data_IF_365085493352
#
_entry.id   IF_365085493352
#
_cell.length_a   1.000
_cell.length_b   1.000
_cell.length_c   1.000
_cell.angle_alpha   90.00
_cell.angle_beta   90.00
_cell.angle_gamma   90.00
#
_symmetry.space_group_name_H-M   'P 1'
#
loop_
_entity.id
_entity.type
_entity.pdbx_description
1 polymer ?
#
# COMPACT_ATOMS: atom_id res chain seq x y z
N UNK A 1 -41.13 37.79 5.76
CA UNK A 1 -40.12 37.34 6.00
C UNK A 1 -39.75 37.98 7.47
N UNK A 2 -40.24 37.92 8.46
CA UNK A 2 -39.42 37.96 9.96
C UNK A 2 -38.36 38.35 10.15
N UNK A 3 -37.23 39.50 10.92
CA UNK A 3 -36.56 39.21 11.30
C UNK A 3 -35.86 37.60 12.20
N UNK A 4 -36.99 37.19 12.82
CA UNK A 4 -37.36 36.27 14.03
C UNK A 4 -36.81 34.71 12.98
N UNK A 5 -37.19 34.48 11.91
CA UNK A 5 -37.87 33.60 10.87
C UNK A 5 -35.97 33.65 10.45
N UNK A 6 -35.67 34.50 10.09
CA UNK A 6 -34.07 34.55 9.42
C UNK A 6 -32.86 34.24 10.61
N UNK A 7 -33.34 34.55 12.16
CA UNK A 7 -32.55 34.32 13.21
C UNK A 7 -32.18 32.87 13.10
N UNK A 8 -33.56 32.39 13.06
CA UNK A 8 -33.68 30.44 13.27
C UNK A 8 -32.99 29.60 12.61
N UNK A 9 -33.30 29.96 10.64
CA UNK A 9 -32.59 29.73 9.78
C UNK A 9 -31.25 29.80 9.89
N UNK A 10 -30.91 30.80 10.24
CA UNK A 10 -29.15 31.02 10.09
C UNK A 10 -28.89 30.33 11.82
N UNK A 11 -29.08 29.74 12.77
CA UNK A 11 -29.14 29.08 13.39
C UNK A 11 -29.01 27.48 13.19
N UNK A 12 -29.95 26.98 12.52
CA UNK A 12 -29.92 25.51 11.69
C UNK A 12 -28.91 25.75 10.93
N UNK A 13 -28.85 26.46 9.80
CA UNK A 13 -27.01 26.23 9.21
C UNK A 13 -26.03 26.04 9.80
N UNK A 14 -26.05 27.06 11.23
CA UNK A 14 -24.92 27.24 11.64
C UNK A 14 -24.89 25.45 12.63
N UNK A 15 -25.96 25.42 13.35
CA UNK A 15 -25.70 23.96 13.42
C UNK A 15 -25.29 23.04 12.49
N UNK A 16 -26.04 22.37 11.07
CA UNK A 16 -26.16 21.94 10.03
C UNK A 16 -24.37 21.57 9.97
N UNK A 17 -23.70 22.95 9.93
CA UNK A 17 -21.92 23.15 9.31
C UNK A 17 -21.08 22.55 10.72
N UNK A 18 -21.67 23.02 12.11
CA UNK A 18 -20.91 22.19 12.98
C UNK A 18 -21.03 20.72 13.18
N UNK A 19 -22.53 20.33 12.87
CA UNK A 19 -22.57 18.71 12.63
C UNK A 19 -21.51 18.13 11.51
N UNK A 20 -21.34 18.50 10.33
CA UNK A 20 -20.98 18.09 9.49
C UNK A 20 -19.25 18.61 9.61
N UNK A 21 -18.60 19.84 10.07
CA UNK A 21 -17.71 19.56 10.80
C UNK A 21 -16.85 18.57 12.08
N UNK A 22 -17.78 18.30 13.19
CA UNK A 22 -17.59 17.34 14.00
C UNK A 22 -17.47 15.89 13.62
N UNK A 23 -18.54 15.35 12.42
CA UNK A 23 -18.62 14.60 12.04
C UNK A 23 -17.28 14.09 10.83
N UNK A 24 -16.75 15.06 10.31
CA UNK A 24 -15.15 15.53 9.27
C UNK A 24 -13.79 14.97 10.23
N UNK A 25 -14.30 16.05 11.39
CA UNK A 25 -13.38 15.84 12.48
C UNK A 25 -13.07 13.97 13.28
N UNK A 26 -14.52 13.47 13.37
CA UNK A 26 -14.27 11.88 14.02
C UNK A 26 -14.09 11.05 12.63
N UNK A 27 -14.20 11.23 11.66
CA UNK A 27 -13.64 10.36 10.57
C UNK A 27 -12.41 10.18 10.45
N UNK A 28 -11.27 11.65 10.58
CA UNK A 28 -10.07 11.61 11.03
C UNK A 28 -9.89 11.23 12.34
N UNK A 29 -10.33 11.32 13.39
CA UNK A 29 -10.23 10.70 14.65
C UNK A 29 -10.01 9.09 14.32
N UNK A 30 -11.02 8.75 13.67
CA UNK A 30 -11.16 7.27 13.50
C UNK A 30 -10.20 6.67 13.12
N UNK A 31 -9.61 7.35 11.77
CA UNK A 31 -8.64 7.06 11.15
C UNK A 31 -7.39 7.30 11.27
N UNK A 32 -6.87 8.36 12.27
CA UNK A 32 -5.97 8.60 13.21
C UNK A 32 -5.72 7.62 14.22
N UNK A 33 -6.98 7.60 14.77
CA UNK A 33 -6.92 5.93 15.74
C UNK A 33 -6.44 4.66 14.89
N UNK A 34 -6.92 4.25 13.53
CA UNK A 34 -6.63 3.19 13.09
C UNK A 34 -5.00 3.31 12.49
N UNK A 35 -4.82 4.34 12.04
CA UNK A 35 -3.20 4.28 11.99
C UNK A 35 -2.56 4.42 12.93
N UNK A 36 -2.82 4.89 14.73
CA UNK A 36 -2.16 4.88 15.56
C UNK A 36 -1.90 3.51 15.90
N UNK A 37 -3.54 2.91 15.98
CA UNK A 37 -3.57 0.96 16.43
C UNK A 37 -2.35 0.20 15.43
N UNK A 38 -2.56 0.61 13.73
CA UNK A 38 -1.36 0.22 13.06
C UNK A 38 0.41 0.33 13.61
N UNK A 39 0.19 1.65 14.03
CA UNK A 39 1.53 1.68 14.07
C UNK A 39 1.79 1.70 15.41
N UNK A 40 1.33 1.18 16.67
CA UNK A 40 1.81 0.64 17.58
C UNK A 40 1.55 -1.17 17.74
N UNK A 41 1.07 -1.73 16.65
CA UNK A 41 1.00 -3.16 16.71
C UNK A 41 2.35 -3.33 15.67
N UNK A 42 2.84 -2.32 14.84
CA UNK A 42 4.19 -2.14 14.53
C UNK A 42 5.16 -2.01 15.39
N UNK A 43 5.16 -1.27 15.99
CA UNK A 43 6.45 -0.57 17.08
C UNK A 43 6.45 -1.68 18.18
N UNK A 44 5.98 -2.92 18.11
CA UNK A 44 5.83 -4.59 19.17
C UNK A 44 6.90 -5.22 18.34
N UNK A 45 7.73 -4.81 17.35
CA UNK A 45 8.69 -5.93 16.51
C UNK A 45 9.36 -6.73 17.61
N UNK A 46 8.82 -7.78 18.91
CA UNK A 46 8.95 -8.95 19.09
C UNK A 46 9.90 -9.91 18.09
N UNK A 47 10.73 -10.15 17.61
CA UNK A 47 11.03 -11.16 16.58
C UNK A 47 10.16 -12.47 16.80
N UNK A 48 9.48 -12.61 16.11
CA UNK A 48 8.38 -13.49 16.07
C UNK A 48 9.24 -14.69 16.65
N UNK A 49 8.24 -15.81 16.98
CA UNK A 49 8.93 -17.00 17.40
C UNK A 49 9.45 -17.48 15.73
N UNK A 50 9.82 -18.40 15.32
CA UNK A 50 10.16 -19.13 14.27
C UNK A 50 9.08 -20.05 14.02
N UNK A 51 8.28 -20.38 12.46
CA UNK A 51 7.39 -21.12 12.68
C UNK A 51 7.87 -22.47 12.75
N UNK A 52 7.26 -23.02 13.69
CA UNK A 52 6.87 -24.53 14.17
C UNK A 52 6.48 -25.35 12.58
N UNK A 53 5.81 -25.08 11.91
CA UNK A 53 5.44 -25.36 10.75
C UNK A 53 4.84 -24.83 9.34
N UNK A 54 5.01 -25.02 7.87
CA UNK A 54 4.63 -24.89 7.08
C UNK A 54 3.13 -24.20 7.12
N UNK A 55 1.99 -24.30 7.82
CA UNK A 55 0.61 -24.22 8.38
C UNK A 55 0.36 -23.22 8.93
N UNK A 56 1.11 -22.83 9.83
CA UNK A 56 1.62 -21.79 10.86
C UNK A 56 2.30 -20.68 10.22
N UNK A 57 3.68 -20.65 9.34
CA UNK A 57 4.02 -19.82 8.37
C UNK A 57 3.00 -19.43 7.19
N UNK A 58 2.32 -20.62 6.59
CA UNK A 58 0.93 -19.75 5.65
C UNK A 58 -0.27 -18.66 6.52
N UNK A 59 -0.26 -19.07 7.81
CA UNK A 59 -1.47 -18.72 8.40
C UNK A 59 -0.49 -16.53 8.60
N UNK A 60 0.25 -16.59 9.22
CA UNK A 60 0.96 -15.57 9.18
C UNK A 60 1.16 -14.73 8.12
N UNK A 61 1.81 -15.48 6.94
CA UNK A 61 2.06 -14.76 5.72
C UNK A 61 0.26 -14.43 5.21
N UNK A 62 -1.23 -14.78 5.34
CA UNK A 62 -2.27 -14.38 5.17
C UNK A 62 -2.39 -13.01 5.79
N UNK A 63 -2.10 -13.02 7.37
CA UNK A 63 -2.73 -12.24 8.17
C UNK A 63 -1.97 -11.00 7.50
N UNK A 64 -0.55 -10.89 7.57
CA UNK A 64 0.21 -9.76 6.57
C UNK A 64 -0.26 -9.43 5.38
N UNK A 65 -0.23 -10.45 4.77
CA UNK A 65 -1.16 -10.05 3.05
C UNK A 65 -2.47 -8.72 3.72
N UNK A 66 -3.34 -9.27 4.10
CA UNK A 66 -4.58 -8.96 4.89
C UNK A 66 -3.94 -7.18 5.32
N UNK A 67 -3.29 -7.44 6.55
CA UNK A 67 -2.71 -6.18 7.04
C UNK A 67 -2.02 -5.31 5.83
N UNK A 68 -1.53 -5.65 4.71
CA UNK A 68 -0.75 -4.80 3.75
C UNK A 68 -2.07 -4.20 3.18
N UNK A 69 -2.85 -5.05 2.83
CA UNK A 69 -3.95 -4.93 1.76
C UNK A 69 -4.40 -3.53 2.49
N UNK A 70 -5.21 -3.92 3.88
CA UNK A 70 -5.63 -2.81 4.61
C UNK A 70 -4.94 -1.26 4.83
N UNK A 71 -3.78 -1.39 5.17
CA UNK A 71 -3.21 0.04 4.86
C UNK A 71 -3.16 0.68 3.57
N UNK A 72 -3.66 0.40 2.37
CA UNK A 72 -3.63 0.84 1.14
C UNK A 72 -4.21 2.37 0.99
N UNK A 73 -5.29 2.13 1.19
CA UNK A 73 -5.55 3.62 1.52
C UNK A 73 -5.18 4.58 2.61
N UNK A 74 -4.18 4.13 3.05
CA UNK A 74 -4.12 5.40 3.77
C UNK A 74 -2.60 5.38 3.17
N UNK A 75 -1.86 4.42 2.76
CA UNK A 75 -0.55 4.71 1.82
C UNK A 75 -0.62 5.51 0.69
N UNK A 76 -2.03 5.28 -0.08
CA UNK A 76 -2.75 6.44 -0.91
C UNK A 76 -2.57 7.57 -0.60
N UNK A 77 -3.01 7.95 0.11
CA UNK A 77 -3.15 9.20 0.83
C UNK A 77 -1.75 10.03 0.65
N UNK A 78 -0.95 9.12 1.84
CA UNK A 78 0.32 9.64 2.38
C UNK A 78 1.25 10.17 1.24
N UNK A 79 1.44 9.02 -0.03
CA UNK A 79 2.20 9.23 -0.60
C UNK A 79 1.22 10.29 -2.20
N UNK A 80 0.10 10.53 -1.53
CA UNK A 80 -0.78 10.97 -3.40
C UNK A 80 -0.19 10.51 -4.52
N UNK A 81 -0.99 9.10 -4.55
CA UNK A 81 -0.58 8.01 -5.78
C UNK A 81 -1.96 8.21 -6.76
N UNK A 82 -2.65 8.29 -6.20
CA UNK A 82 -4.57 8.74 -7.30
C UNK A 82 -4.22 8.86 -8.80
N UNK A 83 -3.11 9.88 -9.07
CA UNK A 83 -2.45 9.86 -10.37
C UNK A 83 -1.56 9.08 -11.31
N UNK A 84 -1.30 8.23 -10.15
CA UNK A 84 -0.57 6.80 -10.96
C UNK A 84 -0.49 5.61 -10.93
N UNK A 85 -1.87 5.46 -10.16
CA UNK A 85 -2.31 4.11 -9.74
C UNK A 85 -3.63 3.97 -8.46
N UNK A 86 -4.50 2.88 -9.21
CA UNK A 86 -5.23 2.66 -8.51
C UNK A 86 -5.23 1.94 -7.02
N UNK A 87 -6.22 1.90 -6.13
CA UNK A 87 -6.07 0.98 -5.02
C UNK A 87 -6.06 -0.59 -5.65
N UNK A 88 -6.54 -0.75 -6.17
CA UNK A 88 -6.93 -2.35 -6.64
C UNK A 88 -5.69 -2.68 -7.85
N UNK A 89 -4.97 -1.87 -8.39
CA UNK A 89 -3.36 -2.06 -9.39
C UNK A 89 -2.55 -2.37 -8.07
N UNK A 90 -2.49 -1.56 -6.59
CA UNK A 90 -1.76 -1.43 -5.98
C UNK A 90 -1.48 -3.07 -4.94
N UNK A 91 -3.10 -3.51 -4.85
CA UNK A 91 -3.44 -4.78 -4.58
C UNK A 91 -2.79 -5.68 -5.07
N UNK A 92 -2.87 -5.38 -6.02
CA UNK A 92 -2.60 -6.92 -7.22
C UNK A 92 -1.11 -7.18 -7.38
N UNK A 93 -0.28 -5.68 -7.18
CA UNK A 93 1.07 -5.68 -7.31
C UNK A 93 1.49 -6.57 -5.69
N UNK A 94 0.88 -5.75 -4.82
CA UNK A 94 0.85 -6.41 -3.72
C UNK A 94 1.22 -8.15 -3.77
N UNK A 95 -0.10 -8.65 -4.17
CA UNK A 95 -0.44 -10.38 -4.51
C UNK A 95 0.56 -10.69 -5.89
N UNK A 96 0.95 -10.09 -6.12
CA UNK A 96 1.73 -10.65 -6.96
C UNK A 96 3.60 -10.76 -6.22
N UNK A 97 3.97 -9.88 -5.76
CA UNK A 97 4.98 -10.32 -4.49
C UNK A 97 5.00 -11.64 -3.70
N UNK A 98 3.71 -11.87 -3.28
CA UNK A 98 3.63 -12.75 -2.54
C UNK A 98 3.64 -14.03 -3.40
N UNK A 99 3.17 -14.14 -4.73
CA UNK A 99 3.08 -14.71 -5.63
C UNK A 99 4.61 -15.40 -6.25
N UNK A 100 5.18 -14.49 -6.25
CA UNK A 100 6.78 -14.71 -7.01
C UNK A 100 7.34 -15.52 -5.80
N UNK A 101 7.03 -15.37 -4.40
CA UNK A 101 7.91 -16.14 -3.63
C UNK A 101 7.30 -17.56 -2.99
N UNK A 102 5.83 -17.56 -3.87
CA UNK A 102 5.33 -18.82 -3.34
C UNK A 102 5.83 -20.39 -3.58
N UNK A 103 7.01 -20.57 -4.17
CA UNK A 103 7.60 -21.93 -4.26
C UNK A 103 8.22 -22.04 -3.22
N UNK A 104 8.59 -21.52 -2.19
CA UNK A 104 9.30 -21.13 -1.02
C UNK A 104 9.02 -22.17 0.01
N UNK A 105 9.39 -23.43 0.30
CA UNK A 105 8.89 -24.54 1.16
C UNK A 105 10.10 -24.40 2.86
N UNK A 106 10.89 -23.46 2.90
CA UNK A 106 11.28 -23.69 4.28
C UNK A 106 10.84 -22.70 4.64
N UNK A 107 9.97 -22.76 6.69
CA UNK A 107 9.48 -22.11 6.93
C UNK A 107 10.70 -21.06 7.47
N UNK A 108 11.55 -20.90 7.82
CA UNK A 108 12.36 -19.89 8.19
C UNK A 108 13.05 -18.81 7.57
N UNK A 109 13.05 -19.04 5.90
CA UNK A 109 13.29 -18.32 4.81
C UNK A 109 11.80 -17.56 4.69
N UNK A 110 10.41 -18.21 4.38
CA UNK A 110 9.19 -17.83 4.83
C UNK A 110 9.34 -16.32 5.93
N UNK A 111 9.42 -16.80 7.16
CA UNK A 111 9.81 -16.51 8.30
C UNK A 111 10.50 -14.98 8.31
N UNK A 112 11.80 -15.40 7.33
CA UNK A 112 12.59 -13.92 7.45
C UNK A 112 12.26 -13.33 6.47
N UNK A 113 11.48 -13.31 5.17
CA UNK A 113 10.98 -12.76 4.50
C UNK A 113 9.54 -11.50 4.69
N UNK A 114 8.90 -12.89 5.32
CA UNK A 114 7.50 -11.58 6.20
C UNK A 114 8.15 -11.13 7.25
N UNK A 115 9.22 -11.11 8.07
CA UNK A 115 10.08 -9.86 8.76
C UNK A 115 10.60 -8.96 7.71
N UNK A 116 10.67 -9.07 6.76
CA UNK A 116 11.47 -7.99 5.54
C UNK A 116 9.91 -6.86 5.22
N UNK A 117 8.86 -7.96 5.46
CA UNK A 117 7.73 -7.48 4.59
C UNK A 117 6.71 -6.53 5.36
N UNK A 118 7.16 -6.93 6.77
CA UNK A 118 6.50 -5.98 7.94
C UNK A 118 7.38 -5.14 8.47
N UNK A 119 8.80 -4.50 8.47
CA UNK A 119 9.46 -3.71 8.55
C UNK A 119 9.30 -2.77 6.78
N UNK A 120 9.39 -3.31 5.96
CA UNK A 120 9.09 -2.86 4.84
C UNK A 120 7.60 -1.87 4.88
N UNK A 121 6.96 -2.76 5.09
CA UNK A 121 5.60 -1.79 5.48
C UNK A 121 5.15 -0.83 6.56
N UNK A 122 6.05 -1.11 7.58
CA UNK A 122 6.39 0.20 8.79
C UNK A 122 6.77 0.99 8.08
N UNK A 123 7.97 0.89 7.48
CA UNK A 123 9.05 2.13 6.64
C UNK A 123 7.54 2.92 5.88
N UNK A 124 6.91 2.08 5.27
CA UNK A 124 6.05 3.15 4.44
C UNK A 124 4.76 3.97 4.87
N UNK A 125 4.24 3.13 6.00
CA UNK A 125 3.05 3.24 6.73
C UNK A 125 3.58 4.64 7.66
N UNK A 126 5.02 4.54 8.37
CA UNK A 126 5.22 5.51 8.93
C UNK A 126 6.16 6.60 8.57
N UNK A 127 5.83 6.61 7.07
CA UNK A 127 6.13 7.57 6.04
C UNK A 127 7.99 7.99 6.21
N UNK A 128 8.15 6.79 6.23
CA UNK A 128 10.01 6.80 6.52
C UNK A 128 10.55 6.99 4.80
N UNK A 129 9.89 6.77 4.24
CA UNK A 129 10.07 6.36 2.83
C UNK A 129 9.61 7.40 1.94
N UNK A 130 9.90 8.18 0.85
CA UNK A 130 9.21 9.33 0.12
C UNK A 130 8.85 8.50 -1.80
N UNK A 131 7.69 9.11 -2.02
CA UNK A 131 6.77 8.98 -2.82
C UNK A 131 7.47 8.18 -3.74
N UNK A 132 8.54 8.71 -4.09
CA UNK A 132 9.30 8.48 -5.70
C UNK A 132 10.21 6.68 -5.36
N UNK A 133 10.40 6.28 -4.34
CA UNK A 133 10.53 5.15 -4.03
C UNK A 133 9.67 3.97 -4.03
N UNK A 134 8.15 4.41 -3.83
CA UNK A 134 6.93 3.88 -3.86
C UNK A 134 6.31 3.63 -5.14
N UNK A 135 6.48 4.63 -6.02
CA UNK A 135 6.68 4.53 -7.36
C UNK A 135 7.33 3.50 -7.98
N UNK A 136 7.83 3.67 -7.89
CA UNK A 136 9.30 2.90 -8.63
C UNK A 136 9.13 1.34 -8.20
N UNK A 137 9.06 0.63 -7.35
CA UNK A 137 9.05 -0.21 -6.60
C UNK A 137 7.96 -1.16 -6.87
N UNK A 138 6.50 -0.30 -6.48
CA UNK A 138 5.17 -0.96 -6.45
C UNK A 138 4.12 -0.83 -7.35
N UNK A 139 4.39 0.72 -8.27
CA UNK A 139 4.03 1.14 -9.10
C UNK A 139 4.17 0.26 -10.46
N UNK A 140 5.61 1.17 -10.81
CA UNK A 140 5.87 1.05 -12.54
C UNK A 140 6.72 -0.47 -12.20
N UNK A 141 7.07 -1.29 -11.22
CA UNK A 141 7.90 -2.47 -11.46
C UNK A 141 9.34 -2.06 -11.85
N UNK A 142 10.31 -3.25 -11.93
CA UNK A 142 11.49 -2.93 -12.31
C UNK A 142 11.32 -2.93 -13.83
N UNK A 143 10.65 -3.05 -14.34
CA UNK A 143 10.00 -2.50 -16.17
C UNK A 143 9.86 -1.06 -15.92
N UNK A 144 10.79 -0.27 -15.90
CA UNK A 144 10.64 1.27 -15.70
C UNK A 144 9.63 1.93 -16.80
N UNK A 145 9.72 3.26 -16.45
CA UNK A 145 8.67 4.25 -17.01
C UNK A 145 8.79 4.31 -18.58
N UNK A 146 9.76 3.26 -19.42
CA UNK A 146 10.56 3.29 -20.79
C UNK A 146 10.23 2.03 -21.36
N UNK A 147 8.64 1.42 -21.30
CA UNK A 147 8.75 1.19 -22.96
C UNK A 147 7.99 2.66 -23.46
N UNK A 148 8.91 3.20 -24.62
CA UNK A 148 9.08 3.34 -26.01
C UNK A 148 8.96 1.64 -26.52
N UNK A 149 7.05 1.56 -26.44
CA UNK A 149 6.87 0.65 -27.05
C UNK A 149 6.32 0.89 -28.58
N UNK A 150 7.54 1.88 -29.16
CA UNK A 150 7.45 2.44 -30.79
C UNK A 150 7.17 0.62 -31.26
N UNK A 151 6.39 0.84 -32.63
CA UNK A 151 5.51 -0.69 -33.04
C UNK A 151 6.87 -1.04 -34.05
N UNK A 152 8.21 -0.54 -33.76
CA UNK A 152 9.34 -1.63 -34.37
C UNK A 152 9.16 -2.99 -33.66
N UNK A 153 9.03 -3.53 -32.83
CA UNK A 153 9.59 -4.55 -31.91
C UNK A 153 8.43 -5.83 -31.98
N UNK A 154 7.23 -5.57 -32.56
CA UNK A 154 6.06 -6.59 -32.92
C UNK A 154 6.87 -7.90 -33.55
N UNK A 155 7.15 -8.56 -33.31
CA UNK A 155 7.89 -9.87 -34.11
C UNK A 155 9.44 -10.07 -34.14
N UNK A 156 10.16 -9.32 -33.30
CA UNK A 156 11.24 -9.80 -32.67
C UNK A 156 11.33 -10.28 -31.67
N UNK A 157 12.22 -11.71 -31.87
CA UNK A 157 12.60 -12.37 -30.60
C UNK A 157 13.06 -11.58 -29.53
N UNK A 158 13.13 -12.72 -28.10
CA UNK A 158 13.93 -12.04 -27.57
C UNK A 158 15.17 -12.02 -27.74
N UNK A 159 16.25 -12.85 -27.61
CA UNK A 159 17.25 -12.93 -28.02
C UNK A 159 17.85 -11.38 -29.05
N UNK A 160 17.30 -11.19 -30.48
CA UNK A 160 17.70 -10.31 -30.96
C UNK A 160 17.19 -8.65 -30.41
N UNK A 161 16.07 -8.90 -29.64
CA UNK A 161 15.47 -7.53 -28.78
C UNK A 161 17.20 -7.24 -27.54
N UNK A 162 17.36 -8.36 -27.22
CA UNK A 162 18.94 -8.09 -26.51
C UNK A 162 19.92 -7.75 -26.53
N UNK A 163 20.24 -8.32 -28.15
CA UNK A 163 21.47 -8.31 -29.22
C UNK A 163 22.03 -7.20 -29.39
N UNK A 164 20.37 -6.37 -29.64
CA UNK A 164 20.32 -4.73 -30.15
C UNK A 164 20.76 -4.09 -28.38
N UNK A 165 20.38 -4.48 -27.12
CA UNK A 165 20.42 -3.10 -26.01
C UNK A 165 21.59 -3.78 -25.25
N UNK A 166 22.12 -4.48 -25.60
CA UNK A 166 23.19 -5.50 -24.38
C UNK A 166 24.15 -6.33 -25.32
N UNK A 167 25.42 -6.44 -24.62
CA UNK A 167 26.14 -7.99 -24.81
C UNK A 167 26.28 -8.84 -23.78
N UNK A 168 25.49 -8.32 -23.01
CA UNK A 168 25.66 -9.67 -21.62
C UNK A 168 24.47 -10.27 -21.91
N UNK A 169 24.16 -11.61 -22.17
CA UNK A 169 23.30 -12.72 -22.48
C UNK A 169 23.38 -13.63 -21.92
#
# INVERSE_FOLDING_TARGET
MGQREYVKLLHRELDIKLIYHNYQLESERERERGAIEMAFTMRAVKVPPNSVSLEEARTRTFEFFKSACRSIPTVMEIYNLYDVVTPSQLRSNIAAQFRKNAHITNTKVIDMLLFKGMEELGDVVEHAKQRHHIIGQYVVGHHGLSQDSGTKDEGASDFLKNFYKTNYF
#
